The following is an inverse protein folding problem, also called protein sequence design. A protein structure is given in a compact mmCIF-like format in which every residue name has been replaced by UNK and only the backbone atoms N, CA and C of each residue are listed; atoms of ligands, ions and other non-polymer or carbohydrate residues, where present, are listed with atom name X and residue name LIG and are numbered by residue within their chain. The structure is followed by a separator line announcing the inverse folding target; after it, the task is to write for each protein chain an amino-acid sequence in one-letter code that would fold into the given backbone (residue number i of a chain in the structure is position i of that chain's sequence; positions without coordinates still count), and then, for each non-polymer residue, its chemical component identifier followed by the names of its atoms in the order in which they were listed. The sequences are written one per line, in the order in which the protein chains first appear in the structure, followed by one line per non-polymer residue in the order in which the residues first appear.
data_IF_808722500762
#
_entry.id   IF_808722500762
#
_cell.length_a   1.000
_cell.length_b   1.000
_cell.length_c   1.000
_cell.angle_alpha   90.00
_cell.angle_beta   90.00
_cell.angle_gamma   90.00
#
_symmetry.space_group_name_H-M   'P 1'
#
loop_
_entity.id
_entity.type
_entity.pdbx_description
1 polymer ?
#
# COMPACT_ATOMS: atom_id res chain seq x y z
N UNK A 1 22.78 26.84 -6.71
CA UNK A 1 22.10 25.43 -7.02
C UNK A 1 20.58 25.39 -6.95
N UNK A 2 19.34 25.49 -7.93
CA UNK A 2 17.80 25.21 -7.23
C UNK A 2 17.46 23.68 -7.25
N UNK A 3 17.15 23.48 -5.42
CA UNK A 3 17.21 21.93 -5.46
C UNK A 3 15.62 21.33 -5.64
N UNK A 4 15.77 20.47 -7.13
CA UNK A 4 14.44 19.79 -7.35
C UNK A 4 13.95 19.19 -7.00
N UNK A 5 12.48 18.65 -6.82
CA UNK A 5 11.78 17.63 -5.78
C UNK A 5 10.89 16.97 -6.70
N UNK A 6 10.59 15.77 -6.96
CA UNK A 6 9.65 14.62 -7.30
C UNK A 6 9.14 14.18 -6.44
N UNK A 7 7.72 14.74 -6.28
CA UNK A 7 6.66 14.58 -5.97
C UNK A 7 5.63 13.80 -6.27
N UNK A 8 5.58 11.93 -5.62
CA UNK A 8 4.63 11.16 -5.81
C UNK A 8 3.73 11.22 -4.87
N UNK A 9 2.29 11.17 -5.56
CA UNK A 9 1.23 10.99 -4.69
C UNK A 9 0.02 9.63 -5.29
N UNK A 10 -0.54 9.66 -4.47
CA UNK A 10 -1.31 8.41 -4.84
C UNK A 10 -2.81 8.39 -3.63
N UNK A 11 -3.67 8.16 -3.48
CA UNK A 11 -4.53 7.55 -2.94
C UNK A 11 -5.68 7.99 -3.63
N UNK A 12 -6.78 7.99 -2.47
CA UNK A 12 -8.47 8.56 -1.87
C UNK A 12 -9.07 8.58 -0.48
N UNK A 13 -9.23 10.11 -0.40
CA UNK A 13 -9.96 9.62 0.55
C UNK A 13 -11.57 10.26 0.37
N UNK A 14 -12.19 9.59 0.88
CA UNK A 14 -14.05 9.81 0.77
C UNK A 14 -14.38 10.16 2.23
N UNK A 15 -15.84 10.81 1.98
CA UNK A 15 -16.55 11.64 2.89
C UNK A 15 -17.63 11.27 3.41
N UNK A 16 -18.22 10.08 3.09
CA UNK A 16 -18.92 9.14 3.23
C UNK A 16 -20.94 10.06 3.04
N UNK A 17 -20.76 10.95 3.33
CA UNK A 17 -21.97 12.00 3.36
C UNK A 17 -21.55 12.82 1.96
N UNK A 18 -22.90 13.45 1.45
CA UNK A 18 -22.64 14.56 0.90
C UNK A 18 -22.25 15.86 1.76
N UNK A 19 -22.96 15.82 2.92
CA UNK A 19 -22.84 17.29 3.85
C UNK A 19 -21.20 17.24 4.14
N UNK A 20 -20.45 16.00 4.50
CA UNK A 20 -18.81 15.73 5.18
C UNK A 20 -18.02 16.63 3.54
N UNK A 21 -18.95 16.34 2.12
CA UNK A 21 -18.14 16.50 1.22
C UNK A 21 -18.06 17.76 0.45
N UNK A 22 -19.17 18.50 1.28
CA UNK A 22 -19.89 20.19 1.03
C UNK A 22 -18.61 21.00 1.92
N UNK A 23 -18.39 20.23 3.33
CA UNK A 23 -17.68 21.35 4.10
C UNK A 23 -16.46 20.97 4.00
N UNK A 24 -15.98 19.76 2.96
CA UNK A 24 -14.50 19.71 2.57
C UNK A 24 -14.39 20.55 1.64
N UNK A 25 -15.23 20.53 0.72
CA UNK A 25 -14.92 21.36 -0.54
C UNK A 25 -14.90 23.04 -0.04
N UNK A 26 -15.65 23.90 0.53
CA UNK A 26 -15.17 24.49 1.55
C UNK A 26 -14.42 25.12 2.29
N UNK A 27 -13.80 24.39 2.48
CA UNK A 27 -12.24 24.14 3.38
C UNK A 27 -11.36 24.01 2.23
N UNK A 28 -11.48 23.22 1.18
CA UNK A 28 -10.50 22.95 0.38
C UNK A 28 -10.30 24.46 -0.41
N UNK A 29 -11.72 25.02 -0.89
CA UNK A 29 -11.62 26.31 -1.82
C UNK A 29 -10.81 27.67 -0.74
N UNK A 30 -11.60 27.61 0.28
CA UNK A 30 -10.93 28.34 1.41
C UNK A 30 -9.29 28.52 1.24
N UNK A 31 -8.87 27.36 2.34
CA UNK A 31 -7.45 27.26 1.90
C UNK A 31 -6.76 27.61 0.91
N UNK A 32 -7.11 26.38 -0.01
CA UNK A 32 -6.03 27.01 -1.71
C UNK A 32 -6.18 28.54 -2.02
N UNK A 33 -7.10 29.67 -1.86
CA UNK A 33 -7.42 30.45 -2.64
C UNK A 33 -6.89 31.79 -1.56
N UNK A 34 -7.68 31.71 -0.06
CA UNK A 34 -6.79 32.37 0.86
C UNK A 34 -5.69 32.31 1.48
N UNK A 35 -5.28 31.23 1.68
CA UNK A 35 -4.09 30.96 3.04
C UNK A 35 -3.02 30.18 2.10
N UNK A 36 -3.13 29.48 0.76
CA UNK A 36 -2.00 29.06 0.26
C UNK A 36 -1.90 29.55 -1.27
N UNK A 37 -2.58 30.62 -1.55
CA UNK A 37 -2.56 31.20 -2.45
C UNK A 37 -2.14 30.79 -3.88
N UNK A 38 -3.28 29.55 -3.88
CA UNK A 38 -2.55 28.92 -5.12
C UNK A 38 -1.21 27.97 -5.34
N UNK A 39 -0.55 27.98 -4.34
CA UNK A 39 0.70 27.09 -4.25
C UNK A 39 0.21 26.00 -3.56
N UNK A 40 0.37 24.70 -3.98
CA UNK A 40 -0.45 23.50 -3.90
C UNK A 40 -0.39 22.85 -5.19
N UNK A 41 0.36 21.67 -5.20
CA UNK A 41 0.11 20.76 -6.24
C UNK A 41 -1.11 20.51 -7.00
N UNK A 42 -1.76 20.20 -6.33
CA UNK A 42 -3.71 19.78 -6.76
C UNK A 42 -4.49 20.69 -6.42
N UNK A 43 -4.58 21.49 -8.06
CA UNK A 43 -5.19 22.77 -8.12
C UNK A 43 -6.82 22.70 -8.62
N UNK A 44 -6.74 21.57 -9.31
CA UNK A 44 -7.57 21.81 -10.40
C UNK A 44 -8.98 20.46 -9.90
N UNK A 45 -10.13 20.38 -10.25
CA UNK A 45 -11.19 19.40 -10.11
C UNK A 45 -11.17 18.01 -10.24
N UNK A 46 -10.23 18.12 -11.29
CA UNK A 46 -10.19 16.62 -11.75
C UNK A 46 -9.69 15.45 -10.52
N UNK A 47 -9.39 15.79 -9.64
CA UNK A 47 -9.30 14.83 -8.41
C UNK A 47 -9.84 14.78 -7.53
N UNK A 48 -11.32 15.63 -7.82
CA UNK A 48 -12.63 15.92 -6.92
C UNK A 48 -13.54 14.75 -7.82
N UNK A 49 -14.44 14.83 -7.11
CA UNK A 49 -15.57 13.30 -7.12
C UNK A 49 -16.76 13.49 -6.22
N UNK A 50 -18.26 14.71 -7.04
CA UNK A 50 -19.12 14.47 -6.13
C UNK A 50 -19.97 13.49 -6.52
N UNK A 51 -19.54 12.77 -7.59
CA UNK A 51 -20.57 11.26 -7.76
C UNK A 51 -20.21 10.08 -6.36
N UNK A 52 -18.35 10.11 -6.54
CA UNK A 52 -17.89 9.41 -5.23
C UNK A 52 -18.09 9.87 -4.20
N UNK A 53 -18.37 11.20 -3.78
CA UNK A 53 -17.87 11.45 -2.33
C UNK A 53 -16.34 12.20 -2.18
N UNK A 54 -15.39 11.89 -2.97
CA UNK A 54 -14.02 12.36 -3.06
C UNK A 54 -13.02 12.62 -3.75
N UNK A 55 -11.95 12.42 -2.89
CA UNK A 55 -10.60 12.97 -3.44
C UNK A 55 -10.27 11.83 -4.00
N UNK A 56 -9.92 12.02 -5.34
CA UNK A 56 -8.94 10.65 -6.28
C UNK A 56 -7.77 10.79 -6.60
N UNK A 57 -6.73 10.51 -6.17
CA UNK A 57 -5.46 11.08 -6.54
C UNK A 57 -5.07 9.62 -7.41
N UNK A 58 -4.72 8.94 -8.90
CA UNK A 58 -3.89 8.06 -9.06
C UNK A 58 -2.80 8.35 -9.14
N UNK A 59 -2.02 7.31 -9.56
CA UNK A 59 -0.26 7.24 -8.94
C UNK A 59 0.42 8.27 -9.75
N UNK A 60 0.83 9.56 -9.27
CA UNK A 60 0.82 10.57 -10.15
C UNK A 60 2.22 10.89 -9.76
N UNK A 61 3.12 11.66 -10.55
CA UNK A 61 4.42 12.19 -10.27
C UNK A 61 4.44 13.49 -10.84
N UNK A 62 4.85 14.87 -9.89
CA UNK A 62 5.40 15.63 -10.22
C UNK A 62 6.73 16.31 -10.22
N UNK A 63 7.17 16.82 -10.51
CA UNK A 63 8.56 17.98 -10.45
C UNK A 63 8.46 19.66 -9.90
N UNK A 64 8.62 19.99 -9.01
CA UNK A 64 8.45 21.10 -8.92
C UNK A 64 10.15 21.43 -8.14
N UNK A 65 10.29 22.76 -7.69
CA UNK A 65 11.50 23.74 -6.86
C UNK A 65 10.95 24.21 -6.18
N UNK A 66 9.80 24.41 -5.71
CA UNK A 66 9.85 25.17 -4.46
C UNK A 66 9.08 23.84 -3.35
N UNK A 67 10.12 24.07 -2.61
CA UNK A 67 10.06 23.12 -1.32
C UNK A 67 8.12 23.68 -0.82
N UNK A 68 8.02 24.75 -0.18
CA UNK A 68 6.85 25.26 -0.17
C UNK A 68 5.55 24.65 -0.72
N UNK A 69 5.86 24.59 -2.13
CA UNK A 69 4.49 23.59 -2.43
C UNK A 69 3.88 22.28 -1.76
N UNK A 70 4.89 21.40 -1.58
CA UNK A 70 4.66 20.43 -1.61
C UNK A 70 4.69 20.23 0.31
N UNK A 71 4.99 20.98 0.92
CA UNK A 71 4.77 21.71 2.28
C UNK A 71 3.29 21.78 2.61
N UNK A 72 2.93 23.05 1.41
CA UNK A 72 1.65 23.11 1.50
C UNK A 72 0.28 22.07 1.05
N UNK A 73 1.02 21.20 0.03
CA UNK A 73 -0.04 20.16 -0.24
C UNK A 73 0.44 19.09 1.52
N UNK A 74 0.66 18.90 1.72
CA UNK A 74 0.79 17.92 2.46
C UNK A 74 -0.52 18.32 3.86
N UNK A 75 -0.16 19.85 4.41
CA UNK A 75 -0.76 20.33 5.17
C UNK A 75 -2.01 20.59 4.99
N UNK A 76 -2.65 20.58 3.67
CA UNK A 76 -3.93 20.72 2.87
C UNK A 76 -4.48 19.22 3.49
N UNK A 77 -4.27 18.33 2.84
CA UNK A 77 -4.50 16.44 3.26
C UNK A 77 -4.75 16.41 4.34
N UNK A 78 -4.11 17.36 5.41
CA UNK A 78 -3.83 16.93 6.84
C UNK A 78 -4.97 18.10 7.21
N UNK A 79 -5.17 18.22 6.82
CA UNK A 79 -6.48 19.24 7.32
C UNK A 79 -8.28 18.88 7.04
N UNK A 80 -7.99 17.88 5.59
CA UNK A 80 -9.21 17.73 4.72
C UNK A 80 -9.49 16.55 5.35
N UNK A 81 -8.50 15.40 5.72
CA UNK A 81 -8.57 14.29 6.69
C UNK A 81 -9.81 14.24 7.57
N UNK A 82 -9.85 15.06 8.51
CA UNK A 82 -11.03 15.81 9.63
C UNK A 82 -12.06 15.27 8.81
N UNK A 83 -12.78 15.25 7.65
CA UNK A 83 -14.02 14.92 7.29
C UNK A 83 -14.20 13.74 6.46
N UNK A 84 -13.12 12.73 6.09
CA UNK A 84 -12.56 11.37 5.53
C UNK A 84 -13.25 10.99 6.49
N UNK A 85 -13.86 9.38 5.95
CA UNK A 85 -14.68 8.23 6.41
C UNK A 85 -13.64 7.30 6.22
N UNK A 86 -13.03 7.02 5.31
CA UNK A 86 -12.12 5.79 4.53
C UNK A 86 -11.28 6.47 3.40
N UNK A 87 -10.48 5.35 3.11
CA UNK A 87 -9.04 5.67 2.24
C UNK A 87 -8.01 6.05 2.80
N UNK A 88 -6.99 6.31 2.28
CA UNK A 88 -5.49 6.82 2.62
C UNK A 88 -5.27 7.93 1.51
N UNK A 89 -4.08 9.02 1.96
CA UNK A 89 -3.68 9.68 0.77
C UNK A 89 -2.18 9.69 1.33
N UNK A 90 -0.88 8.79 0.28
CA UNK A 90 0.04 8.31 0.23
C UNK A 90 0.82 9.48 -0.75
N UNK A 91 2.14 10.11 -0.06
CA UNK A 91 2.94 11.52 -0.23
C UNK A 91 4.50 11.11 -0.21
N UNK A 92 5.06 10.99 -1.78
CA UNK A 92 6.69 10.58 -1.15
C UNK A 92 6.92 11.95 -1.90
N UNK A 93 7.99 12.33 -1.13
CA UNK A 93 9.31 13.42 -1.60
C UNK A 93 10.27 13.50 -1.82
N UNK A 94 11.35 13.55 -3.04
CA UNK A 94 12.28 12.91 -3.65
C UNK A 94 13.41 13.89 -3.93
N UNK A 95 14.77 13.93 -3.48
CA UNK A 95 15.24 14.59 -4.14
C UNK A 95 15.69 14.11 -5.56
N UNK A 96 15.75 15.05 -6.44
CA UNK A 96 16.15 14.68 -8.00
C UNK A 96 17.37 14.75 -8.22
N UNK A 97 18.65 15.21 -7.69
CA UNK A 97 20.03 15.29 -7.80
C UNK A 97 20.45 13.96 -6.91
N UNK A 98 19.71 13.51 -5.89
CA UNK A 98 20.52 12.58 -5.06
C UNK A 98 19.64 11.50 -4.93
N UNK A 99 18.27 11.26 -5.56
CA UNK A 99 17.41 9.95 -5.75
C UNK A 99 17.30 9.59 -4.32
N UNK A 100 17.07 10.89 -3.33
CA UNK A 100 17.09 10.50 -1.58
C UNK A 100 15.65 10.44 -1.39
N UNK A 101 15.08 9.45 -0.74
CA UNK A 101 13.85 10.13 0.22
C UNK A 101 13.51 11.21 1.12
N UNK A 102 13.03 11.78 0.69
CA UNK A 102 13.32 13.05 1.51
C UNK A 102 12.39 13.10 3.27
N UNK A 103 11.21 12.67 2.83
CA UNK A 103 9.85 12.82 2.86
C UNK A 103 8.91 11.79 2.35
N UNK A 104 8.15 11.16 3.63
CA UNK A 104 7.00 9.89 2.95
C UNK A 104 5.39 10.55 4.13
N UNK A 105 4.52 11.01 3.36
CA UNK A 105 3.45 11.13 4.22
C UNK A 105 2.31 10.52 4.56
N UNK A 106 1.70 9.55 4.86
CA UNK A 106 0.29 8.65 5.06
C UNK A 106 -0.85 9.52 5.59
N UNK A 107 -1.71 9.86 5.06
CA UNK A 107 -2.69 10.79 5.54
C UNK A 107 -3.98 9.95 5.64
N UNK A 108 -4.32 9.53 6.84
CA UNK A 108 -5.50 8.51 7.25
C UNK A 108 -6.86 9.58 7.73
N UNK A 109 -7.79 8.70 7.33
CA UNK A 109 -9.16 9.47 7.33
C UNK A 109 -9.23 9.91 9.32
N UNK A 110 -10.11 11.07 9.87
CA UNK A 110 -10.35 10.99 10.89
C UNK A 110 -12.04 11.82 11.20
N UNK A 111 -12.53 11.36 10.18
CA UNK A 111 -13.83 12.38 9.82
C UNK A 111 -15.09 11.85 10.72
N UNK A 112 -14.96 9.94 10.60
CA UNK A 112 -15.93 9.33 11.28
C UNK A 112 -15.64 8.30 12.19
N UNK A 113 -15.59 9.01 13.66
CA UNK A 113 -14.54 8.32 14.80
C UNK A 113 -15.72 6.76 14.95
N UNK A 114 -16.28 6.51 14.52
CA UNK A 114 -17.13 4.81 14.87
C UNK A 114 -16.64 4.17 14.17
N UNK A 115 -16.40 4.55 12.75
CA UNK A 115 -15.88 3.51 11.62
C UNK A 115 -14.61 3.42 11.42
N UNK A 116 -13.79 4.55 11.61
CA UNK A 116 -12.22 4.71 12.17
C UNK A 116 -12.12 3.48 12.81
N UNK A 117 -12.70 3.69 14.56
CA UNK A 117 -12.48 2.82 15.70
C UNK A 117 -12.63 1.87 15.39
N UNK A 118 -13.92 0.77 14.76
CA UNK A 118 -14.13 -0.36 14.43
C UNK A 118 -12.84 -0.94 13.59
N UNK A 119 -12.59 -0.41 12.36
CA UNK A 119 -11.41 -0.87 11.44
C UNK A 119 -10.39 -0.62 11.95
N UNK A 120 -10.12 0.16 12.83
CA UNK A 120 -8.91 0.11 13.29
C UNK A 120 -8.57 -1.28 14.51
N UNK A 121 -9.81 -1.59 15.13
CA UNK A 121 -9.51 -2.49 15.99
C UNK A 121 -9.47 -4.08 15.54
N UNK A 122 -10.35 -3.83 14.32
CA UNK A 122 -10.22 -5.60 13.02
C UNK A 122 -8.64 -5.18 12.94
N UNK A 123 -8.12 -4.39 12.36
CA UNK A 123 -6.46 -4.25 12.11
C UNK A 123 -6.08 -4.66 13.05
N UNK A 124 -6.08 -4.58 14.61
CA UNK A 124 -5.60 -4.55 15.82
C UNK A 124 -5.49 -5.75 15.90
N UNK A 125 -6.69 -6.27 15.83
CA UNK A 125 -6.82 -8.16 15.90
C UNK A 125 -6.28 -9.17 14.81
N UNK A 126 -6.57 -8.26 13.46
CA UNK A 126 -5.51 -9.28 12.74
C UNK A 126 -3.98 -9.46 12.63
N UNK A 127 -3.25 -8.60 13.78
CA UNK A 127 -2.29 -8.55 13.87
C UNK A 127 -1.38 -10.05 15.11
N UNK A 128 -2.84 -10.56 15.24
CA UNK A 128 -2.83 -11.60 16.67
C UNK A 128 -3.74 -12.61 16.44
N UNK A 129 -2.64 -14.02 15.74
CA UNK A 129 -3.35 -15.32 15.59
C UNK A 129 -4.07 -15.78 16.16
N UNK A 130 -5.53 -16.20 15.79
CA UNK A 130 -6.21 -16.59 16.32
C UNK A 130 -7.85 -15.78 16.59
N UNK A 131 -7.15 -14.77 16.39
CA UNK A 131 -8.62 -13.29 16.40
C UNK A 131 -9.11 -12.80 15.07
N UNK A 132 -8.85 -13.77 14.72
CA UNK A 132 -9.65 -13.61 12.95
C UNK A 132 -11.18 -13.62 12.78
N UNK A 133 -11.69 -14.50 13.81
CA UNK A 133 -12.98 -13.66 14.12
C UNK A 133 -13.99 -13.28 14.37
N UNK A 134 -12.96 -12.53 15.72
CA UNK A 134 -13.07 -11.06 16.14
C UNK A 134 -12.63 -9.68 15.31
N UNK A 135 -11.96 -10.35 14.26
CA UNK A 135 -12.06 -8.74 13.39
C UNK A 135 -12.61 -8.53 12.00
N UNK A 136 -13.48 -10.02 12.28
CA UNK A 136 -14.50 -9.94 10.64
C UNK A 136 -15.80 -9.48 11.42
N UNK A 137 -15.82 -9.23 12.65
CA UNK A 137 -17.17 -8.45 13.60
C UNK A 137 -16.95 -6.72 13.62
N UNK A 138 -15.45 -6.39 13.73
CA UNK A 138 -15.23 -5.11 13.88
C UNK A 138 -15.20 -4.78 12.03
N UNK A 139 -14.58 -5.74 11.46
CA UNK A 139 -14.56 -4.88 10.23
C UNK A 139 -15.82 -5.13 9.06
N UNK A 140 -16.82 -5.36 9.68
CA UNK A 140 -18.03 -5.80 9.32
C UNK A 140 -19.07 -4.32 9.76
N UNK A 141 -18.75 -4.35 11.07
CA UNK A 141 -19.14 -2.84 11.71
C UNK A 141 -18.85 -1.52 10.84
N UNK A 142 -17.78 -1.78 10.54
CA UNK A 142 -17.11 -0.81 9.84
C UNK A 142 -17.95 -0.71 8.30
N UNK A 143 -17.64 -1.53 7.53
CA UNK A 143 -18.17 -1.37 6.30
C UNK A 143 -20.18 -1.47 6.79
N UNK A 144 -20.58 -1.68 7.99
CA UNK A 144 -22.11 -1.34 7.92
C UNK A 144 -22.22 -0.09 7.94
N UNK A 145 -21.37 0.59 8.80
CA UNK A 145 -21.46 2.22 8.84
C UNK A 145 -20.90 2.63 7.51
N UNK A 146 -20.12 2.38 6.55
CA UNK A 146 -19.63 3.08 5.13
C UNK A 146 -19.38 1.90 4.14
N UNK A 147 -20.20 1.76 3.16
CA UNK A 147 -20.26 1.00 2.74
C UNK A 147 -19.45 1.04 1.57
N UNK A 148 -18.82 1.77 1.43
CA UNK A 148 -17.71 2.27 0.72
C UNK A 148 -15.97 2.27 0.91
N UNK A 149 -15.68 1.70 2.27
CA UNK A 149 -14.61 1.88 3.04
C UNK A 149 -13.81 0.40 2.24
N UNK A 150 -12.93 0.86 1.64
CA UNK A 150 -11.73 -0.12 0.54
C UNK A 150 -11.14 -0.83 1.45
N UNK A 151 -10.60 -0.38 2.39
CA UNK A 151 -9.46 -0.90 2.92
C UNK A 151 -10.34 -2.00 4.13
N UNK A 152 -11.47 -1.48 4.60
CA UNK A 152 -11.93 -2.75 5.65
C UNK A 152 -12.67 -3.81 4.78
N UNK A 153 -13.03 -4.30 3.65
CA UNK A 153 -13.45 -5.13 2.56
C UNK A 153 -11.37 -5.76 2.36
N UNK A 154 -10.82 -5.46 2.35
CA UNK A 154 -9.55 -5.64 2.06
C UNK A 154 -9.25 -5.90 2.87
N UNK A 155 -9.18 -5.88 4.60
CA UNK A 155 -8.95 -6.36 6.03
C UNK A 155 -9.62 -7.48 5.96
N UNK A 156 -10.84 -7.61 5.67
CA UNK A 156 -11.96 -8.83 5.98
C UNK A 156 -11.76 -9.69 5.37
N UNK A 157 -11.20 -9.16 3.74
CA UNK A 157 -10.83 -10.36 2.84
C UNK A 157 -9.47 -11.32 3.37
N UNK A 158 -8.66 -10.30 4.29
CA UNK A 158 -7.80 -11.57 4.65
C UNK A 158 -7.62 -12.07 5.63
N UNK A 159 -8.88 -11.39 6.63
CA UNK A 159 -9.31 -12.10 8.00
C UNK A 159 -10.40 -13.53 7.29
N UNK A 160 -10.88 -13.19 6.02
CA UNK A 160 -11.67 -15.02 5.58
C UNK A 160 -10.30 -15.80 5.34
N UNK A 161 -9.55 -14.96 4.32
CA UNK A 161 -8.57 -15.99 3.81
C UNK A 161 -7.28 -16.87 5.04
N UNK A 162 -7.15 -16.39 5.93
CA UNK A 162 -6.87 -17.03 7.04
C UNK A 162 -7.67 -17.78 7.72
N UNK A 163 -8.88 -17.84 7.88
CA UNK A 163 -10.19 -18.88 8.00
C UNK A 163 -10.35 -19.76 7.08
N UNK A 164 -9.51 -19.79 5.94
CA UNK A 164 -9.97 -20.78 4.93
C UNK A 164 -11.32 -20.57 3.86
N UNK A 165 -11.86 -19.35 4.49
CA UNK A 165 -13.15 -19.01 3.80
C UNK A 165 -12.93 -18.43 2.69
N UNK A 166 -12.81 -19.18 1.31
CA UNK A 166 -12.11 -18.78 -0.16
C UNK A 166 -12.87 -17.56 -0.82
N UNK A 167 -14.10 -17.96 -0.59
CA UNK A 167 -15.07 -17.41 -1.41
C UNK A 167 -15.25 -16.14 -1.03
N UNK A 168 -15.51 -15.59 0.28
CA UNK A 168 -15.42 -14.73 1.03
C UNK A 168 -14.62 -13.77 0.88
N UNK A 169 -13.37 -14.44 0.59
CA UNK A 169 -12.44 -13.23 0.83
C UNK A 169 -11.99 -13.22 -0.52
N UNK A 170 -12.74 -13.40 -1.74
CA UNK A 170 -12.66 -13.15 -2.81
C UNK A 170 -13.45 -12.30 -3.49
N UNK A 171 -14.73 -12.37 -2.81
CA UNK A 171 -15.77 -11.05 -2.57
C UNK A 171 -15.07 -9.78 -2.39
N UNK A 172 -14.69 -10.35 -0.91
CA UNK A 172 -14.39 -8.74 -0.21
C UNK A 172 -13.07 -8.05 -0.92
N UNK A 173 -12.04 -8.69 -1.98
CA UNK A 173 -10.97 -8.49 -2.29
C UNK A 173 -11.45 -7.90 -3.83
N UNK A 174 -12.45 -8.32 -3.99
CA UNK A 174 -12.84 -8.10 -5.32
C UNK A 174 -14.08 -6.59 -5.21
N UNK A 175 -14.24 -6.76 -4.07
CA UNK A 175 -15.37 -5.24 -3.80
C UNK A 175 -14.21 -4.31 -3.67
N UNK A 176 -12.77 -4.57 -2.36
CA UNK A 176 -12.02 -3.45 -2.21
C UNK A 176 -11.53 -2.82 -3.41
N UNK A 177 -11.46 -3.91 -4.53
CA UNK A 177 -10.57 -3.50 -5.76
C UNK A 177 -11.86 -2.71 -7.00
N UNK A 178 -13.31 -3.13 -6.64
CA UNK A 178 -13.96 -2.20 -7.60
C UNK A 178 -13.86 -0.60 -6.80
N UNK A 179 -13.82 -0.93 -5.68
CA UNK A 179 -14.28 0.76 -5.06
C UNK A 179 -12.75 1.38 -5.57
N UNK A 180 -11.66 0.88 -4.97
CA UNK A 180 -10.60 1.87 -5.18
C UNK A 180 -9.68 0.73 -5.92
N UNK A 181 -8.70 1.09 -6.84
CA UNK A 181 -7.87 0.19 -6.85
C UNK A 181 -6.57 -0.08 -5.86
N UNK A 182 -6.73 -1.00 -5.21
CA UNK A 182 -5.57 -1.48 -3.32
C UNK A 182 -4.72 -2.56 -3.88
N UNK A 183 -3.18 -2.50 -4.33
CA UNK A 183 -2.41 -3.55 -4.27
C UNK A 183 -2.54 -4.32 -3.39
N UNK A 184 -2.78 -4.31 -2.25
CA UNK A 184 -2.83 -5.38 -1.07
C UNK A 184 -4.11 -6.31 -1.23
N UNK A 185 -5.50 -5.43 -1.79
CA UNK A 185 -6.56 -6.56 -2.47
C UNK A 185 -6.00 -7.25 -3.51
N UNK A 186 -5.42 -6.54 -4.31
CA UNK A 186 -5.00 -7.49 -5.44
C UNK A 186 -3.98 -8.14 -5.79
N UNK A 187 -3.40 -8.49 -4.68
CA UNK A 187 -2.39 -9.78 -3.93
C UNK A 187 -3.08 -10.15 -3.07
N UNK A 188 -3.78 -10.15 -2.07
CA UNK A 188 -4.89 -11.29 -1.50
C UNK A 188 -5.85 -11.99 -1.93
N UNK A 189 -6.11 -11.46 -3.63
CA UNK A 189 -7.08 -12.03 -5.02
C UNK A 189 -5.80 -12.62 -5.25
N UNK A 190 -5.21 -12.24 -6.08
CA UNK A 190 -3.91 -13.22 -7.01
C UNK A 190 -3.54 -14.46 -5.87
N UNK A 191 -3.50 -14.34 -4.83
CA UNK A 191 -3.17 -15.48 -4.18
C UNK A 191 -3.68 -16.98 -3.82
N UNK A 192 -5.18 -15.93 -3.92
CA UNK A 192 -6.23 -17.32 -3.58
C UNK A 192 -6.63 -17.64 -5.15
N UNK A 193 -6.21 -16.82 -6.12
CA UNK A 193 -6.44 -17.20 -7.60
C UNK A 193 -5.13 -18.29 -7.73
N UNK A 194 -4.06 -18.14 -7.20
CA UNK A 194 -2.94 -19.32 -7.42
C UNK A 194 -3.20 -20.72 -6.64
N UNK A 195 -3.94 -20.08 -5.33
CA UNK A 195 -3.89 -21.75 -4.98
C UNK A 195 -5.23 -22.15 -5.61
N UNK A 196 -6.18 -21.44 -6.35
CA UNK A 196 -7.01 -22.58 -7.09
C UNK A 196 -6.26 -23.04 -8.35
N UNK A 197 -5.01 -23.08 -8.92
CA UNK A 197 -4.67 -23.41 -9.83
C UNK A 197 -4.80 -22.08 -11.03
N UNK A 198 -5.79 -20.85 -10.79
CA UNK A 198 -5.69 -20.06 -11.72
C UNK A 198 -4.59 -18.76 -12.06
N UNK A 199 -3.37 -19.35 -12.36
CA UNK A 199 -2.22 -18.74 -11.96
C UNK A 199 -1.96 -17.90 -13.14
N UNK A 200 -2.41 -17.81 -14.31
CA UNK A 200 -2.97 -16.63 -15.12
C UNK A 200 -3.64 -15.64 -14.85
N UNK A 201 -4.24 -15.82 -14.14
CA UNK A 201 -5.28 -14.82 -13.23
C UNK A 201 -4.65 -13.98 -11.95
N UNK A 202 -3.75 -15.05 -11.72
CA UNK A 202 -2.97 -14.10 -10.37
C UNK A 202 -1.59 -13.37 -11.16
N UNK A 203 -1.36 -13.67 -12.03
CA UNK A 203 -0.40 -12.55 -12.94
C UNK A 203 -1.02 -11.21 -13.42
N UNK A 204 -2.53 -11.52 -13.82
CA UNK A 204 -3.10 -10.19 -14.07
C UNK A 204 -3.04 -9.24 -13.32
N UNK A 205 -3.70 -10.09 -11.74
CA UNK A 205 -3.71 -8.85 -10.20
C UNK A 205 -2.33 -8.65 -9.79
N UNK A 206 -1.29 -9.23 -9.95
CA UNK A 206 0.03 -8.92 -9.62
C UNK A 206 0.84 -7.73 -10.82
N UNK A 207 0.20 -7.64 -11.55
CA UNK A 207 0.77 -6.86 -12.72
C UNK A 207 -0.13 -5.48 -12.32
N UNK A 208 -1.07 -5.35 -11.76
CA UNK A 208 -1.81 -4.49 -12.03
C UNK A 208 -1.57 -3.76 -10.54
N UNK A 209 -1.17 -4.83 -9.26
CA UNK A 209 -0.65 -4.24 -7.80
C UNK A 209 1.04 -3.58 -8.50
N UNK A 210 1.90 -4.38 -9.29
CA UNK A 210 3.19 -3.23 -9.81
C UNK A 210 3.15 -2.07 -10.14
N UNK A 211 1.96 -2.16 -10.93
CA UNK A 211 1.35 -0.81 -11.44
C UNK A 211 1.42 0.25 -10.56
N UNK A 212 0.47 -0.08 -9.86
CA UNK A 212 -0.11 0.88 -9.02
C UNK A 212 0.30 0.72 -7.31
N UNK A 213 1.60 0.15 -7.19
CA UNK A 213 2.51 0.70 -6.21
C UNK A 213 3.54 1.59 -6.93
N UNK A 214 4.19 2.10 -5.42
CA UNK A 214 5.70 2.92 -5.72
C UNK A 214 6.73 1.82 -5.02
N UNK A 215 7.74 1.66 -5.63
CA UNK A 215 9.21 0.98 -4.72
C UNK A 215 9.24 1.53 -3.38
N UNK A 216 8.90 2.79 -3.19
CA UNK A 216 9.25 2.47 -1.57
C UNK A 216 7.97 1.76 -0.09
N UNK A 217 6.83 1.09 -1.04
CA UNK A 217 5.56 0.76 -0.23
C UNK A 217 6.17 -0.75 -0.56
N UNK A 218 6.09 -1.43 0.53
CA UNK A 218 6.67 -3.10 1.41
C UNK A 218 5.59 -3.77 0.03
N UNK A 219 4.52 -3.54 -0.25
CA UNK A 219 3.59 -4.70 -1.19
C UNK A 219 4.25 -4.40 -2.44
N UNK A 220 5.07 -3.34 -3.21
CA UNK A 220 5.61 -3.37 -4.53
C UNK A 220 5.95 -4.58 -4.77
N UNK A 221 7.12 -5.11 -3.71
CA UNK A 221 8.24 -5.78 -3.50
C UNK A 221 7.37 -7.24 -3.28
N UNK A 222 6.39 -7.60 -2.64
CA UNK A 222 5.85 -8.38 -2.41
C UNK A 222 5.16 -9.24 -3.51
N UNK A 223 4.17 -7.82 -4.11
CA UNK A 223 3.96 -8.13 -5.71
C UNK A 223 5.25 -8.86 -6.58
N UNK A 224 6.36 -8.54 -6.85
CA UNK A 224 7.52 -8.78 -7.48
C UNK A 224 7.92 -10.11 -6.84
N UNK A 225 7.62 -10.06 -6.19
CA UNK A 225 8.32 -11.60 -5.21
C UNK A 225 7.24 -12.59 -6.09
N UNK A 226 5.89 -12.62 -5.58
CA UNK A 226 4.98 -13.21 -5.93
C UNK A 226 4.90 -14.10 -7.26
N UNK A 227 4.39 -12.69 -8.03
CA UNK A 227 4.57 -12.58 -9.52
C UNK A 227 6.13 -13.32 -10.00
N UNK A 228 7.32 -13.42 -9.82
CA UNK A 228 8.37 -14.36 -9.84
C UNK A 228 8.27 -15.78 -9.56
N UNK A 229 7.32 -15.89 -8.44
CA UNK A 229 6.91 -16.67 -7.90
C UNK A 229 6.04 -18.33 -9.29
N UNK A 230 4.53 -17.12 -9.52
CA UNK A 230 4.02 -17.66 -10.63
C UNK A 230 4.55 -17.40 -12.49
N UNK A 231 5.51 -17.02 -12.40
CA UNK A 231 6.03 -17.72 -13.69
C UNK A 231 6.94 -18.38 -13.53
N UNK A 232 7.76 -18.76 -12.82
CA UNK A 232 8.62 -20.20 -11.98
C UNK A 232 7.30 -21.10 -12.39
N UNK A 233 6.12 -21.67 -11.78
CA UNK A 233 5.29 -22.22 -11.91
C UNK A 233 4.66 -22.64 -13.30
N UNK A 234 4.62 -21.84 -14.10
CA UNK A 234 4.19 -21.91 -15.28
C UNK A 234 5.75 -22.17 -16.17
N UNK A 235 6.63 -22.19 -15.53
CA UNK A 235 7.88 -22.31 -16.69
C UNK A 235 8.49 -21.36 -17.44
N UNK A 236 7.81 -19.90 -17.31
CA UNK A 236 8.55 -18.95 -17.40
C UNK A 236 9.53 -18.06 -17.19
N UNK A 237 10.76 -18.96 -17.36
CA UNK A 237 12.05 -19.17 -16.72
C UNK A 237 12.80 -17.38 -16.88
N UNK A 238 13.04 -16.69 -17.70
CA UNK A 238 13.69 -15.44 -17.84
C UNK A 238 12.36 -14.69 -17.01
N UNK A 239 11.33 -14.77 -17.19
CA UNK A 239 10.32 -13.82 -16.52
C UNK A 239 10.36 -13.67 -15.00
N UNK A 240 10.67 -15.11 -14.32
CA UNK A 240 11.22 -15.48 -13.31
C UNK A 240 12.23 -14.65 -12.57
N UNK A 241 12.98 -15.01 -13.43
CA UNK A 241 14.21 -14.56 -13.43
C UNK A 241 14.47 -13.28 -13.01
N UNK A 242 14.02 -12.25 -13.54
CA UNK A 242 13.59 -10.68 -14.25
C UNK A 242 13.34 -10.20 -12.69
N UNK A 243 11.97 -10.93 -12.16
CA UNK A 243 10.89 -10.11 -11.17
C UNK A 243 12.45 -10.91 -9.84
N UNK A 244 12.53 -11.92 -9.75
CA UNK A 244 12.90 -12.42 -8.27
C UNK A 244 14.50 -11.34 -8.31
N UNK A 245 15.39 -11.70 -9.58
CA UNK A 245 16.80 -10.69 -9.32
C UNK A 245 16.52 -9.15 -8.58
N UNK A 246 15.07 -8.82 -9.09
CA UNK A 246 15.06 -7.51 -8.80
C UNK A 246 14.66 -7.09 -7.00
N UNK A 247 13.82 -8.49 -6.41
CA UNK A 247 13.82 -8.35 -5.17
C UNK A 247 14.73 -8.82 -4.15
N UNK A 248 15.80 -9.96 -4.50
CA UNK A 248 16.64 -10.50 -4.54
C UNK A 248 18.00 -9.21 -3.86
N UNK A 249 18.03 -8.07 -4.90
CA UNK A 249 19.25 -7.36 -4.70
C UNK A 249 18.85 -5.91 -4.00
N UNK A 250 17.32 -6.29 -3.99
CA UNK A 250 17.09 -5.01 -2.32
C UNK A 250 17.11 -5.55 -0.94
N UNK A 251 18.06 -4.14 -0.74
CA UNK A 251 18.51 -4.25 0.76
C UNK A 251 17.29 -4.01 1.69
N UNK A 252 16.17 -4.93 2.21
CA UNK A 252 15.32 -4.53 3.08
C UNK A 252 15.90 -4.70 4.50
N UNK A 253 15.10 -3.54 5.37
CA UNK A 253 15.46 -2.91 6.76
C UNK A 253 14.58 -4.05 7.58
N UNK A 254 14.82 -4.53 9.00
CA UNK A 254 14.25 -5.21 10.03
C UNK A 254 12.84 -4.96 10.03
N UNK A 255 12.61 -3.89 9.85
CA UNK A 255 11.15 -3.23 9.56
C UNK A 255 10.56 -3.46 8.69
N UNK A 256 11.11 -3.70 7.72
CA UNK A 256 10.55 -4.30 6.23
C UNK A 256 9.62 -5.51 6.43
N UNK A 257 8.16 -5.69 6.11
CA UNK A 257 7.73 -6.71 6.08
C UNK A 257 7.95 -7.89 5.11
N UNK A 258 8.69 -7.43 4.29
CA UNK A 258 9.79 -8.77 3.19
C UNK A 258 11.31 -9.26 3.90
N UNK A 259 11.18 -8.60 4.81
CA UNK A 259 12.82 -8.88 5.62
C UNK A 259 13.02 -9.87 6.19
N UNK A 260 11.48 -10.93 6.28
CA UNK A 260 11.48 -12.57 6.79
C UNK A 260 11.55 -13.26 5.57
N UNK A 261 10.85 -12.32 4.03
CA UNK A 261 10.91 -13.61 2.90
C UNK A 261 11.92 -13.82 1.91
N UNK A 262 13.18 -13.05 2.52
CA UNK A 262 14.40 -12.48 2.00
C UNK A 262 15.43 -14.21 1.31
N UNK A 263 15.24 -15.06 2.26
CA UNK A 263 15.89 -16.41 2.15
C UNK A 263 15.11 -17.26 1.07
N UNK A 264 13.64 -17.42 1.30
CA UNK A 264 12.82 -18.04 -0.02
C UNK A 264 13.07 -17.37 -1.35
N UNK A 265 12.87 -15.92 -1.17
CA UNK A 265 13.58 -15.30 -2.57
C UNK A 265 14.48 -15.40 -3.43
N UNK A 266 15.77 -15.81 -1.95
CA UNK A 266 17.07 -16.66 -2.98
C UNK A 266 16.73 -17.75 -3.03
N UNK A 267 16.21 -18.44 -2.52
CA UNK A 267 16.41 -19.90 -2.83
C UNK A 267 15.14 -20.24 -3.80
N UNK A 268 14.03 -19.48 -4.10
CA UNK A 268 13.37 -19.40 -5.20
C UNK A 268 13.74 -19.14 -6.87
N UNK A 269 14.90 -17.76 -6.51
CA UNK A 269 15.81 -17.39 -7.14
C UNK A 269 16.75 -18.47 -8.26
N UNK A 270 17.43 -18.86 -7.11
CA UNK A 270 18.66 -20.10 -7.67
C UNK A 270 18.02 -20.97 -8.18
N UNK A 271 16.34 -21.57 -8.02
CA UNK A 271 16.18 -23.11 -8.44
C UNK A 271 15.72 -22.65 -9.85
N UNK A 272 15.06 -21.36 -10.37
CA UNK A 272 14.56 -20.72 -11.26
C UNK A 272 15.81 -20.40 -12.03
N UNK A 273 17.28 -20.12 -11.73
CA UNK A 273 18.17 -19.91 -12.63
C UNK A 273 19.32 -21.09 -12.75
N UNK A 274 18.86 -22.58 -11.76
CA UNK A 274 19.36 -24.04 -12.07
C UNK A 274 18.18 -24.78 -13.32
N UNK A 275 17.12 -24.53 -13.35
CA UNK A 275 16.22 -24.68 -14.32
C UNK A 275 16.56 -24.23 -15.33
N UNK A 276 16.72 -23.06 -15.88
CA UNK A 276 17.29 -22.09 -16.74
C UNK A 276 19.02 -22.70 -17.47
N UNK A 277 19.38 -23.87 -16.72
CA UNK A 277 20.84 -24.01 -17.19
C UNK A 277 21.80 -23.19 -16.74
N UNK A 278 21.41 -22.12 -15.66
CA UNK A 278 22.18 -21.08 -15.50
C UNK A 278 23.01 -21.01 -14.27
N UNK A 279 24.14 -22.76 -14.10
CA UNK A 279 24.54 -23.25 -12.68
C UNK A 279 25.00 -22.27 -11.82
N UNK A 280 26.46 -21.37 -11.99
CA UNK A 280 27.08 -20.73 -11.51
C UNK A 280 26.76 -19.86 -10.99
N UNK A 281 25.63 -19.27 -11.76
CA UNK A 281 24.28 -17.84 -11.10
C UNK A 281 23.76 -18.54 -9.82
N UNK A 282 23.25 -19.76 -10.50
CA UNK A 282 22.39 -20.77 -9.42
C UNK A 282 22.83 -21.35 -8.14
N UNK A 283 24.63 -21.36 -7.69
CA UNK A 283 25.44 -21.76 -6.98
C UNK A 283 25.66 -20.57 -6.17
N UNK A 284 25.76 -19.38 -7.22
CA UNK A 284 25.95 -17.91 -5.73
C UNK A 284 25.00 -17.84 -5.43
N UNK A 285 23.23 -17.79 -5.75
CA UNK A 285 22.37 -17.46 -5.22
C UNK A 285 21.94 -18.80 -4.04
N UNK A 286 22.29 -19.92 -4.48
CA UNK A 286 22.11 -20.67 -3.08
C UNK A 286 23.19 -20.09 -1.89
N UNK A 287 24.33 -20.08 -2.37
CA UNK A 287 25.40 -19.69 -1.14
C UNK A 287 24.73 -17.95 -0.12
N UNK A 288 24.21 -17.12 -1.34
CA UNK A 288 23.47 -15.99 -0.48
C UNK A 288 22.15 -17.01 0.06
N UNK A 289 21.49 -17.49 -0.06
CA UNK A 289 20.25 -17.81 0.46
C UNK A 289 20.85 -18.38 1.72
N UNK A 290 21.58 -19.00 1.75
CA UNK A 290 22.48 -20.08 3.32
C UNK A 290 22.91 -19.31 4.49
N UNK A 291 23.40 -18.05 3.26
CA UNK A 291 24.14 -16.90 4.11
C UNK A 291 22.98 -15.79 5.00
N UNK A 292 22.02 -16.28 4.89
CA UNK A 292 20.83 -15.29 5.38
C UNK A 292 20.33 -16.20 6.74
N UNK A 293 20.37 -15.54 7.83
CA UNK A 293 20.15 -15.96 9.51
C UNK A 293 18.52 -16.41 9.26
N UNK A 294 17.84 -17.68 9.20
CA UNK A 294 16.74 -17.93 10.02
C UNK A 294 16.37 -16.82 11.26
N UNK A 295 15.83 -15.45 10.74
CA UNK A 295 15.16 -14.80 12.16
C UNK A 295 13.67 -15.42 12.02
N UNK A 296 14.53 -16.61 13.15
CA UNK A 296 12.72 -17.38 14.06
C UNK A 296 11.68 -16.45 14.04
N UNK A 297 10.67 -17.06 13.17
CA UNK A 297 9.12 -15.62 13.08
C UNK A 297 8.65 -15.49 14.69
N UNK A 298 9.65 -14.53 14.92
CA UNK A 298 9.40 -13.43 16.48
C UNK A 298 8.16 -13.11 15.87
N UNK A 299 6.61 -13.55 16.75
CA UNK A 299 5.76 -12.43 17.12
C UNK A 299 5.89 -11.35 16.84
N UNK A 300 4.84 -11.03 15.54
CA UNK A 300 5.88 -9.23 14.92
C UNK A 300 4.99 -8.56 16.00
N UNK A 301 5.52 -8.72 16.89
CA UNK A 301 5.17 -7.14 18.14
C UNK A 301 5.50 -5.73 17.33
N UNK A 302 4.31 -5.16 17.65
CA UNK A 302 4.05 -3.55 16.65
C UNK A 302 5.43 -3.15 17.01
N UNK A 303 5.79 -1.89 16.08
CA UNK A 303 6.58 -0.76 16.24
C UNK A 303 6.12 -0.16 17.44
N UNK A 304 7.03 -0.06 18.17
CA UNK A 304 6.73 0.71 19.39
C UNK A 304 6.48 2.38 18.98
N UNK A 305 5.17 2.97 19.05
CA UNK A 305 4.78 4.08 18.58
C UNK A 305 6.34 4.90 19.04
N UNK A 306 6.32 5.88 17.32
CA UNK A 306 7.33 6.89 16.85
C UNK A 306 6.72 7.79 18.55
N UNK A 307 7.83 8.05 19.91
CA UNK A 307 7.52 9.14 20.36
C UNK A 307 7.29 10.40 19.79
N UNK A 308 6.15 11.09 20.29
CA UNK A 308 5.82 12.70 19.67
C UNK A 308 7.30 13.18 20.27
N UNK A 309 7.61 13.97 19.01
CA UNK A 309 8.36 15.05 19.11
C UNK A 309 7.64 16.38 19.40
N UNK A 310 7.25 16.53 20.61
CA UNK A 310 6.83 18.14 20.47
C UNK A 310 7.49 18.82 20.08
N UNK A 311 7.17 19.20 18.82
CA UNK A 311 8.24 20.69 18.77
C UNK A 311 7.24 21.85 19.41
N UNK A 312 7.28 22.01 20.69
CA UNK A 312 6.94 23.25 21.38
C UNK A 312 8.22 25.03 20.97
N UNK A 313 7.80 25.43 20.62
CA UNK A 313 8.31 27.10 21.03
C UNK A 313 9.61 27.22 20.30
N UNK A 314 9.52 28.01 19.26
CA UNK A 314 10.16 29.95 19.05
C UNK A 314 9.07 30.42 17.55
#
# INVERSE_FOLDING_TARGET
MNTSFKIIMKGRLAFGTQKSYDMMMEQYTRRLEQYYKNDIILKGEEHLSEEQLAISVPRTSFEITNEKTWKNTINLFNELRSYAVAGDMNIWVLQVEGKQLLHEAIILPQGDKYATTQYNRGVTLLRKTGKEEKALEFLTKAIEKYEGYEQAYERRGVANHRLGRLDEAMMDFTKSISLNINPEALIGRALIKRQLGDIAGALVDLDLAVKNAVPYQPVFWAARRIKGECHLELSQLEEAIFELKLVTKRPFKPSDPNFAHRRKAWETYAITLEKAGKRTEADAAFRAAKSIEVVAEASVDAPKTAKKQSLVSA
#
